data_IF_505005960848
#
_entry.id   IF_505005960848
#
_cell.length_a   1.000
_cell.length_b   1.000
_cell.length_c   1.000
_cell.angle_alpha   90.00
_cell.angle_beta   90.00
_cell.angle_gamma   90.00
#
_symmetry.space_group_name_H-M   'P 1'
#
loop_
_entity.id
_entity.type
_entity.pdbx_description
1 polymer ?
#
# COMPACT_ATOMS: atom_id res chain seq x y z
N UNK A 1 11.31 -17.50 -22.13
CA UNK A 1 12.32 -16.74 -21.94
C UNK A 1 11.86 -15.47 -21.32
N UNK A 2 11.43 -14.42 -21.78
CA UNK A 2 11.11 -12.95 -21.78
C UNK A 2 10.80 -12.88 -19.85
N UNK A 3 9.79 -14.15 -19.39
CA UNK A 3 9.13 -14.02 -18.41
C UNK A 3 10.33 -14.87 -17.28
N UNK A 4 11.08 -15.48 -17.43
CA UNK A 4 12.13 -15.65 -16.77
C UNK A 4 13.17 -14.99 -16.10
N UNK A 5 13.09 -13.92 -17.58
CA UNK A 5 14.53 -13.10 -17.24
C UNK A 5 13.51 -11.79 -16.50
N UNK A 6 12.19 -11.80 -16.79
CA UNK A 6 11.76 -10.71 -16.00
C UNK A 6 11.61 -10.95 -14.18
N UNK A 7 11.26 -12.25 -14.11
CA UNK A 7 10.80 -13.26 -12.97
C UNK A 7 12.12 -13.01 -12.04
N UNK A 8 13.94 -12.74 -12.65
CA UNK A 8 14.69 -13.65 -12.33
C UNK A 8 14.40 -14.61 -11.55
N UNK A 9 13.68 -15.82 -12.60
CA UNK A 9 14.02 -17.13 -11.65
C UNK A 9 12.61 -17.65 -11.25
N UNK A 10 12.09 -16.66 -10.28
CA UNK A 10 11.24 -16.53 -9.41
C UNK A 10 9.90 -16.86 -10.20
N UNK A 11 9.04 -17.67 -9.33
CA UNK A 11 7.18 -18.26 -9.93
C UNK A 11 6.67 -16.85 -9.41
N UNK A 12 6.26 -15.45 -10.26
CA UNK A 12 5.75 -14.44 -9.69
C UNK A 12 4.22 -14.80 -10.39
N UNK A 13 3.04 -14.44 -9.94
CA UNK A 13 1.87 -15.44 -10.30
C UNK A 13 1.63 -14.27 -11.48
N UNK A 14 1.85 -12.71 -11.60
CA UNK A 14 1.89 -11.98 -12.47
C UNK A 14 2.60 -12.41 -14.18
N UNK A 15 3.92 -13.07 -13.76
CA UNK A 15 4.60 -13.62 -14.56
C UNK A 15 5.09 -14.59 -15.35
N UNK A 16 4.25 -15.49 -14.60
CA UNK A 16 4.34 -16.98 -14.99
C UNK A 16 3.57 -17.25 -16.02
N UNK A 17 4.14 -17.69 -17.07
CA UNK A 17 3.20 -18.25 -18.42
C UNK A 17 1.63 -18.95 -18.04
N UNK A 18 0.81 -18.66 -19.02
CA UNK A 18 -0.25 -19.63 -19.17
C UNK A 18 -0.31 -20.65 -18.75
N UNK A 19 -0.87 -21.49 -17.60
CA UNK A 19 -0.70 -22.90 -17.88
C UNK A 19 -1.32 -23.18 -15.90
N UNK A 20 -1.42 -24.85 -15.85
CA UNK A 20 -1.81 -25.21 -14.76
C UNK A 20 -1.28 -24.86 -13.87
N UNK A 21 -0.13 -24.55 -13.79
CA UNK A 21 0.90 -23.79 -12.38
C UNK A 21 0.20 -22.59 -12.10
N UNK A 22 -0.19 -21.70 -12.90
CA UNK A 22 -0.41 -19.90 -13.36
C UNK A 22 -1.98 -19.95 -12.47
N UNK A 23 -2.60 -21.43 -12.87
CA UNK A 23 -4.12 -21.17 -12.33
C UNK A 23 -3.93 -21.70 -11.20
N UNK A 24 -3.31 -22.71 -10.40
CA UNK A 24 -3.19 -23.07 -9.22
C UNK A 24 -3.29 -21.97 -8.35
N UNK A 25 -1.93 -21.05 -8.62
CA UNK A 25 -1.45 -20.12 -8.47
C UNK A 25 -3.11 -18.95 -8.19
N UNK A 26 -3.19 -18.76 -9.34
CA UNK A 26 -4.34 -17.65 -8.92
C UNK A 26 -5.78 -18.00 -8.20
N UNK A 27 -6.25 -19.14 -8.18
CA UNK A 27 -7.13 -19.94 -7.66
C UNK A 27 -6.66 -20.00 -6.07
N UNK A 28 -5.89 -20.37 -5.37
CA UNK A 28 -5.36 -19.66 -4.33
C UNK A 28 -5.05 -18.30 -3.82
N UNK A 29 -4.60 -17.19 -4.97
CA UNK A 29 -4.94 -15.79 -4.33
C UNK A 29 -6.37 -15.78 -4.13
N UNK A 30 -6.49 -16.18 -5.37
CA UNK A 30 -8.83 -15.85 -5.01
C UNK A 30 -9.50 -16.23 -3.86
N UNK A 31 -9.18 -17.50 -3.47
CA UNK A 31 -10.05 -18.19 -2.48
C UNK A 31 -9.09 -17.86 -0.80
N UNK A 32 -8.08 -17.74 -1.19
CA UNK A 32 -7.62 -16.99 0.74
C UNK A 32 -7.27 -15.46 0.75
N UNK A 33 -7.49 -14.40 -0.70
CA UNK A 33 -7.09 -13.38 -0.64
C UNK A 33 -7.72 -12.36 -0.88
N UNK A 34 -8.52 -12.68 -2.22
CA UNK A 34 -9.70 -11.59 -2.93
C UNK A 34 -11.41 -12.40 -2.82
N UNK A 35 -10.88 -13.12 -1.75
CA UNK A 35 -12.42 -14.03 -1.31
C UNK A 35 -13.37 -12.78 -0.85
N UNK A 36 -14.85 -12.80 -1.32
CA UNK A 36 -15.41 -11.71 -0.43
C UNK A 36 -15.52 -11.78 1.14
N UNK A 37 -15.73 -12.66 1.49
CA UNK A 37 -15.80 -12.74 3.18
C UNK A 37 -14.43 -12.32 4.19
N UNK A 38 -13.39 -12.68 3.31
CA UNK A 38 -12.41 -11.80 3.79
C UNK A 38 -12.02 -10.29 3.00
N UNK A 39 -12.18 -9.97 2.41
CA UNK A 39 -12.53 -8.61 2.19
C UNK A 39 -13.32 -7.75 3.31
N UNK A 40 -14.24 -8.32 3.67
CA UNK A 40 -15.18 -7.88 4.52
C UNK A 40 -14.58 -7.83 5.46
N UNK A 41 -13.93 -9.02 6.19
CA UNK A 41 -13.48 -9.32 7.42
C UNK A 41 -12.00 -8.55 7.53
N UNK A 42 -11.55 -7.42 6.02
CA UNK A 42 -10.48 -6.47 6.01
C UNK A 42 -10.83 -5.07 5.80
N UNK A 43 -12.58 -5.05 5.37
CA UNK A 43 -13.13 -3.84 5.25
C UNK A 43 -12.67 -3.19 6.94
N UNK A 44 -12.78 -3.13 7.62
CA UNK A 44 -12.63 -2.48 8.98
C UNK A 44 -10.59 -1.96 8.97
N UNK A 45 -10.36 -2.98 8.50
CA UNK A 45 -8.22 -2.34 8.16
C UNK A 45 -8.07 -1.20 7.17
N UNK A 46 -8.98 -1.69 5.70
CA UNK A 46 -9.01 -0.57 4.65
C UNK A 46 -9.41 1.14 5.31
N UNK A 47 -10.81 1.04 5.87
CA UNK A 47 -11.04 2.00 5.65
C UNK A 47 -10.21 2.88 7.24
N UNK A 48 -9.65 2.30 8.25
CA UNK A 48 -8.75 2.89 9.14
C UNK A 48 -7.54 3.45 8.08
N UNK A 49 -6.69 2.82 7.52
CA UNK A 49 -5.76 3.35 6.37
C UNK A 49 -6.29 4.59 5.57
N UNK A 50 -7.62 4.35 5.15
CA UNK A 50 -8.46 5.27 4.35
C UNK A 50 -8.54 6.92 5.17
N UNK A 51 -9.16 6.42 6.70
CA UNK A 51 -8.79 7.67 7.79
C UNK A 51 -7.59 8.46 7.59
N UNK A 52 -6.52 7.63 7.77
CA UNK A 52 -5.15 8.00 7.81
C UNK A 52 -4.71 8.94 7.23
N UNK A 53 -5.19 7.90 5.89
CA UNK A 53 -4.79 9.11 4.23
C UNK A 53 -5.68 10.22 4.36
N UNK A 54 -7.10 10.71 4.51
CA UNK A 54 -7.79 11.71 4.83
C UNK A 54 -7.12 12.65 6.09
N UNK A 55 -6.80 12.22 7.23
CA UNK A 55 -6.06 12.73 8.49
C UNK A 55 -4.93 13.64 7.91
N UNK A 56 -3.86 13.07 7.08
CA UNK A 56 -2.37 13.12 6.49
C UNK A 56 -2.56 14.15 5.82
N UNK A 57 -3.72 14.53 4.58
CA UNK A 57 -4.53 15.68 3.73
C UNK A 57 -4.46 16.81 4.49
N UNK A 58 -5.53 16.42 5.91
CA UNK A 58 -6.20 17.65 6.33
C UNK A 58 -5.04 17.93 6.99
N UNK A 59 -4.31 17.58 7.71
CA UNK A 59 -3.35 18.31 8.59
C UNK A 59 -1.91 19.20 8.07
N UNK A 60 -1.47 18.52 6.42
CA UNK A 60 -0.64 18.89 5.70
C UNK A 60 -1.83 20.59 4.93
N UNK A 61 -2.97 20.28 5.06
CA UNK A 61 -3.62 21.77 4.39
C UNK A 61 -3.66 22.85 5.95
N UNK A 62 -3.69 22.36 7.28
CA UNK A 62 -4.16 23.08 8.35
C UNK A 62 -2.77 23.87 8.73
N UNK A 63 -1.47 22.82 9.01
CA UNK A 63 0.08 23.15 9.00
C UNK A 63 0.67 23.07 8.10
N UNK A 64 0.87 24.06 7.40
CA UNK A 64 1.56 24.20 6.12
C UNK A 64 3.19 24.08 7.02
N UNK A 65 3.94 23.13 7.00
CA UNK A 65 5.31 23.52 7.52
C UNK A 65 6.34 24.83 7.20
N UNK A 66 6.01 25.87 6.47
CA UNK A 66 6.99 26.56 6.17
C UNK A 66 5.94 28.25 6.42
N UNK A 67 5.17 28.33 7.04
CA UNK A 67 4.33 29.52 7.46
C UNK A 67 3.91 30.26 6.07
N UNK A 68 3.59 30.28 5.04
CA UNK A 68 2.79 30.14 3.80
C UNK A 68 1.61 30.41 3.59
N UNK A 69 1.42 31.62 3.33
CA UNK A 69 -0.31 31.62 3.73
C UNK A 69 -0.67 31.20 2.20
N UNK A 70 -0.27 30.41 1.52
CA UNK A 70 -0.55 29.88 0.08
C UNK A 70 -0.43 28.73 0.23
N UNK A 71 -1.88 27.69 0.63
CA UNK A 71 -1.69 26.91 0.88
C UNK A 71 -1.06 25.81 0.25
N UNK A 72 -0.75 24.68 1.55
CA UNK A 72 -0.26 23.60 1.23
C UNK A 72 -0.31 22.83 -0.18
N UNK A 73 1.08 22.65 -0.73
CA UNK A 73 0.94 21.65 -2.31
C UNK A 73 1.05 20.30 -1.62
N UNK A 74 0.13 19.25 -2.11
CA UNK A 74 0.40 18.02 -1.78
C UNK A 74 0.71 17.29 -2.93
N UNK A 75 1.67 16.18 -2.70
CA UNK A 75 1.83 14.63 -3.89
C UNK A 75 0.65 14.20 -3.69
N UNK A 76 -0.10 14.79 -4.49
CA UNK A 76 -1.81 13.35 -3.87
C UNK A 76 -0.84 12.06 -4.62
N UNK A 77 -0.29 11.99 -5.88
CA UNK A 77 0.31 10.69 -6.09
C UNK A 77 1.22 10.02 -5.16
N UNK A 78 1.91 10.14 -4.56
CA UNK A 78 2.93 9.80 -3.51
C UNK A 78 2.13 9.20 -2.12
N UNK A 79 1.04 10.52 -1.53
CA UNK A 79 0.27 10.05 -0.77
C UNK A 79 -0.99 8.57 -0.99
N UNK A 80 -1.51 8.81 -2.36
CA UNK A 80 -1.98 7.81 -2.66
C UNK A 80 -1.15 6.24 -3.12
N UNK A 81 0.07 6.40 -3.56
CA UNK A 81 0.74 5.13 -3.25
C UNK A 81 1.50 4.73 -2.15
N UNK A 82 1.23 5.41 -0.64
CA UNK A 82 1.20 5.01 0.41
C UNK A 82 0.37 4.09 0.92
N UNK A 83 -0.88 4.81 0.98
CA UNK A 83 -2.15 4.58 1.80
C UNK A 83 -2.11 2.78 0.65
N UNK A 84 -2.04 2.84 -0.35
CA UNK A 84 -2.37 1.25 -1.29
C UNK A 84 -1.48 0.27 -0.80
N UNK A 85 -0.39 0.83 -0.19
CA UNK A 85 0.90 0.04 -0.10
C UNK A 85 0.69 -0.47 1.31
N UNK A 86 0.26 0.29 1.78
CA UNK A 86 -0.04 0.08 3.76
C UNK A 86 -1.53 -0.72 3.87
N UNK A 87 -2.13 -0.81 3.12
CA UNK A 87 -3.54 -1.10 2.96
C UNK A 87 -2.88 -3.08 2.26
N UNK A 88 -2.27 -3.01 1.44
CA UNK A 88 -1.90 -4.08 0.92
C UNK A 88 -0.74 -4.97 2.50
N UNK A 89 -0.47 -4.12 2.82
CA UNK A 89 0.27 -4.76 3.98
C UNK A 89 -0.23 -5.04 5.25
N UNK A 90 -1.26 -4.29 5.08
CA UNK A 90 -1.86 -4.22 6.73
C UNK A 90 -2.93 -5.38 6.80
N UNK A 91 -3.01 -6.02 5.10
CA UNK A 91 -4.66 -6.90 5.14
C UNK A 91 -3.65 -8.19 4.67
N UNK A 92 -2.25 -8.51 4.38
CA UNK A 92 -1.40 -9.57 4.19
C UNK A 92 -0.34 -9.90 5.36
N UNK A 93 0.00 -8.85 6.16
CA UNK A 93 0.93 -9.11 7.01
C UNK A 93 0.23 -8.14 8.67
N UNK A 94 -0.75 -7.85 8.42
CA UNK A 94 -1.50 -7.37 9.41
C UNK A 94 -0.69 -6.19 10.35
N UNK A 95 0.57 -5.94 9.63
CA UNK A 95 1.57 -4.43 9.64
C UNK A 95 1.60 -3.33 8.75
N UNK A 96 1.74 -2.08 9.19
CA UNK A 96 2.17 -0.90 8.40
C UNK A 96 3.56 -1.08 8.10
N UNK A 97 4.36 -0.03 7.74
CA UNK A 97 5.43 0.08 6.77
C UNK A 97 6.65 -0.12 7.89
N UNK A 98 8.25 -0.23 7.50
CA UNK A 98 8.60 -0.60 8.75
C UNK A 98 9.21 0.36 9.07
N UNK A 99 8.86 0.74 9.98
CA UNK A 99 9.28 2.16 11.34
C UNK A 99 7.53 2.48 11.99
N UNK A 100 8.11 3.49 13.25
CA UNK A 100 7.00 4.04 13.66
C UNK A 100 6.16 5.00 13.47
N UNK A 101 5.87 4.64 12.50
CA UNK A 101 4.53 5.60 11.25
C UNK A 101 4.31 6.67 12.49
N UNK A 102 3.78 7.99 11.81
CA UNK A 102 3.54 8.65 12.64
C UNK A 102 1.93 8.72 13.26
N UNK A 103 1.73 9.29 14.21
CA UNK A 103 -0.04 9.12 14.96
C UNK A 103 -0.99 9.96 13.82
N UNK A 104 -0.45 10.75 12.76
CA UNK A 104 -0.94 11.54 11.84
C UNK A 104 -1.48 10.60 10.69
N UNK A 105 -0.99 9.17 10.61
CA UNK A 105 -0.99 8.41 9.39
C UNK A 105 0.24 8.98 8.37
N UNK A 106 0.73 9.86 8.78
CA UNK A 106 2.31 10.29 7.47
C UNK A 106 3.12 9.55 7.73
N UNK A 107 4.15 10.09 6.47
CA UNK A 107 5.26 9.26 6.80
C UNK A 107 6.48 9.48 8.11
N UNK A 108 6.95 8.56 8.47
CA UNK A 108 8.55 8.92 8.91
C UNK A 108 9.42 9.41 7.77
N UNK A 109 9.60 10.37 7.24
CA UNK A 109 10.72 10.95 6.66
C UNK A 109 12.01 10.98 7.72
N UNK A 110 12.16 10.16 7.64
CA UNK A 110 14.33 9.42 7.77
C UNK A 110 14.54 9.50 6.54
N UNK A 111 14.90 10.95 6.80
CA UNK A 111 15.92 11.34 5.48
C UNK A 111 17.10 10.08 5.80
N UNK A 112 17.49 9.56 4.52
CA UNK A 112 18.54 8.69 4.52
C UNK A 112 19.11 9.52 4.17
N UNK A 113 20.36 10.69 4.77
CA UNK A 113 21.32 11.19 4.51
C UNK A 113 22.16 10.06 3.96
N UNK A 114 22.48 10.12 2.54
CA UNK A 114 23.67 9.36 1.97
C UNK A 114 24.06 10.43 0.78
#
# INVERSE_FOLDING_TARGET
>A
MATMLASCGFLLTALVPWGDQWKKMRKGVASNIIKPARLSWLLHKRTQEADNLVRFIYNQCINPENGSSNGSVINLRLAVRQCIGNDIRKMMFNKRYFGNGKEDGGLDTKKKNT
#
